data_IF_641662985034
#
_entry.id   IF_641662985034
#
_cell.length_a   1.000
_cell.length_b   1.000
_cell.length_c   1.000
_cell.angle_alpha   90.00
_cell.angle_beta   90.00
_cell.angle_gamma   90.00
#
_symmetry.space_group_name_H-M   'P 1'
#
loop_
_entity.id
_entity.type
_entity.pdbx_description
1 polymer ?
#
# COMPACT_ATOMS: atom_id res chain seq x y z
N UNK A 1 -5.13 -0.14 27.05
CA UNK A 1 -4.60 -1.61 26.77
C UNK A 1 -3.13 -1.51 26.33
N UNK A 2 -2.60 -2.58 26.67
CA UNK A 2 -1.65 -3.09 25.69
C UNK A 2 -1.43 -3.92 24.70
N UNK A 3 -1.43 -2.97 23.15
CA UNK A 3 -1.09 -3.88 21.93
C UNK A 3 -0.75 -5.23 22.16
N UNK A 4 -1.56 -5.91 21.63
CA UNK A 4 -1.08 -7.84 21.71
C UNK A 4 -0.25 -8.13 20.65
N UNK A 5 -0.05 -7.24 19.63
CA UNK A 5 0.65 -7.70 18.51
C UNK A 5 2.06 -6.95 18.21
N UNK A 6 2.51 -8.05 17.20
CA UNK A 6 4.04 -7.43 16.76
C UNK A 6 3.92 -6.98 15.38
N UNK A 7 4.97 -6.47 14.92
CA UNK A 7 5.59 -6.00 13.23
C UNK A 7 6.84 -6.51 13.18
N UNK A 8 6.78 -7.33 12.60
CA UNK A 8 8.28 -7.62 11.43
C UNK A 8 8.21 -7.67 10.20
N UNK A 9 9.14 -7.60 9.37
CA UNK A 9 9.57 -8.29 7.82
C UNK A 9 8.89 -9.41 7.97
N UNK A 10 8.41 -9.61 6.55
CA UNK A 10 7.92 -11.14 6.00
C UNK A 10 9.01 -11.78 5.73
N UNK A 11 8.97 -13.15 6.42
CA UNK A 11 10.24 -13.99 5.61
C UNK A 11 9.52 -15.20 4.49
N UNK A 12 10.85 -15.69 4.10
CA UNK A 12 9.95 -17.11 2.97
C UNK A 12 8.97 -18.19 4.35
N UNK A 13 9.62 -18.24 5.07
CA UNK A 13 8.54 -19.17 5.83
C UNK A 13 7.34 -18.72 6.25
N UNK A 14 7.00 -17.40 6.63
CA UNK A 14 5.72 -16.89 6.85
C UNK A 14 4.67 -16.98 5.40
N UNK A 15 5.10 -17.61 4.50
CA UNK A 15 4.21 -17.70 3.15
C UNK A 15 3.06 -18.47 3.29
N UNK A 16 3.14 -19.38 4.13
CA UNK A 16 1.72 -20.31 4.10
C UNK A 16 1.32 -19.62 5.32
N UNK A 17 1.20 -18.28 6.00
CA UNK A 17 0.79 -18.05 7.20
C UNK A 17 0.52 -16.75 6.72
N UNK A 18 0.52 -16.03 5.47
CA UNK A 18 -0.34 -14.92 5.33
C UNK A 18 -1.23 -14.68 4.19
N UNK A 19 -1.74 -14.15 3.67
CA UNK A 19 -2.93 -14.12 2.24
C UNK A 19 -1.49 -13.50 1.33
N UNK A 20 -1.12 -14.76 0.58
CA UNK A 20 -0.70 -14.09 -0.83
C UNK A 20 -1.43 -13.86 -1.84
N UNK A 21 -2.60 -13.62 -2.39
CA UNK A 21 -3.17 -13.01 -2.99
C UNK A 21 -2.61 -11.57 -4.29
N UNK A 22 -2.01 -10.86 -3.47
CA UNK A 22 -1.52 -9.98 -4.60
C UNK A 22 -0.13 -9.57 -4.65
N UNK A 23 0.35 -11.16 -4.26
CA UNK A 23 1.99 -11.22 -5.19
C UNK A 23 2.09 -12.29 -6.31
N UNK A 24 3.03 -12.21 -6.48
CA UNK A 24 3.04 -13.13 -8.01
C UNK A 24 2.96 -14.49 -7.77
N UNK A 25 1.87 -15.01 -8.77
CA UNK A 25 1.73 -16.16 -8.70
C UNK A 25 2.68 -17.29 -8.92
N UNK A 26 3.79 -16.93 -9.49
CA UNK A 26 4.75 -17.30 -9.72
C UNK A 26 5.54 -18.15 -8.94
N UNK A 27 6.36 -19.09 -8.18
CA UNK A 27 7.24 -19.28 -7.01
C UNK A 27 8.57 -18.52 -7.32
N UNK A 28 8.86 -18.76 -8.69
CA UNK A 28 10.49 -18.58 -8.69
C UNK A 28 10.85 -16.76 -8.96
N UNK A 29 9.07 -16.01 -9.21
CA UNK A 29 9.33 -14.70 -9.11
C UNK A 29 9.07 -14.25 -7.31
N UNK A 30 8.61 -14.86 -7.17
CA UNK A 30 8.83 -14.68 -5.18
C UNK A 30 9.66 -14.99 -4.53
N UNK A 31 10.37 -15.47 -5.27
CA UNK A 31 12.48 -16.02 -4.90
C UNK A 31 13.13 -15.20 -5.18
N UNK A 32 12.95 -15.00 -6.12
CA UNK A 32 13.77 -13.51 -6.61
C UNK A 32 13.68 -12.29 -6.02
N UNK A 33 12.40 -12.20 -5.92
CA UNK A 33 11.97 -10.81 -4.99
C UNK A 33 12.77 -11.01 -3.05
N UNK A 34 12.33 -12.38 -2.81
CA UNK A 34 13.00 -12.02 -1.18
C UNK A 34 14.38 -12.68 -1.49
N UNK A 35 14.94 -12.80 -2.73
CA UNK A 35 16.35 -12.99 -3.02
C UNK A 35 17.31 -11.58 -3.07
N UNK A 36 15.99 -10.40 -3.71
CA UNK A 36 16.77 -9.25 -4.18
C UNK A 36 16.57 -8.50 -3.05
N UNK A 37 15.35 -8.11 -2.37
CA UNK A 37 14.93 -7.19 -1.92
C UNK A 37 14.90 -7.60 -0.15
N UNK A 38 15.15 -8.75 -0.05
CA UNK A 38 15.35 -9.79 1.88
C UNK A 38 13.77 -9.71 2.37
N UNK A 39 12.86 -9.23 1.78
CA UNK A 39 11.62 -9.18 2.28
C UNK A 39 10.87 -9.07 0.96
N UNK A 40 9.78 -9.26 1.74
CA UNK A 40 8.24 -8.74 0.48
C UNK A 40 7.64 -7.75 1.23
N UNK A 41 7.73 -7.53 2.73
CA UNK A 41 6.84 -6.39 3.19
C UNK A 41 7.00 -6.49 4.65
N UNK A 42 5.94 -6.21 5.44
CA UNK A 42 5.49 -6.15 7.03
C UNK A 42 4.61 -7.07 7.16
N UNK A 43 4.47 -7.62 7.97
CA UNK A 43 3.44 -8.46 8.86
C UNK A 43 3.28 -8.22 10.05
N UNK A 44 2.13 -8.04 10.84
CA UNK A 44 1.80 -7.69 12.12
C UNK A 44 1.30 -8.90 12.37
N UNK A 45 1.31 -9.48 13.67
CA UNK A 45 1.42 -10.66 14.24
C UNK A 45 0.41 -10.52 15.46
N UNK A 46 -0.78 -11.18 16.12
CA UNK A 46 -1.47 -11.41 17.35
C UNK A 46 -0.86 -13.09 17.63
N UNK A 47 0.08 -13.35 18.68
CA UNK A 47 0.42 -14.71 18.70
C UNK A 47 1.00 -15.10 17.15
N UNK A 48 0.32 -16.47 16.67
CA UNK A 48 1.04 -17.22 15.77
C UNK A 48 -0.48 -16.67 14.21
N UNK A 49 -1.20 -15.85 14.51
CA UNK A 49 -1.56 -15.37 13.92
C UNK A 49 -1.43 -14.24 12.81
N UNK A 50 -1.21 -14.27 11.46
CA UNK A 50 -1.18 -12.87 10.76
C UNK A 50 -2.60 -11.91 11.09
N UNK A 51 -2.58 -11.19 11.00
CA UNK A 51 -3.58 -10.01 11.54
C UNK A 51 -3.73 -8.61 10.47
N UNK A 52 -1.99 -8.58 9.54
CA UNK A 52 -2.01 -7.20 9.04
C UNK A 52 -1.26 -7.79 7.94
N UNK A 53 -0.97 -7.00 7.10
CA UNK A 53 -0.11 -7.10 5.98
C UNK A 53 0.08 -5.82 5.59
N UNK A 54 1.64 -5.39 5.19
CA UNK A 54 1.63 -3.91 4.06
C UNK A 54 3.38 -4.70 3.29
N UNK A 55 2.31 -4.83 1.47
CA UNK A 55 3.52 -5.44 0.67
C UNK A 55 3.61 -4.48 0.17
N UNK A 56 5.15 -4.58 -0.26
CA UNK A 56 6.13 -3.75 -1.15
C UNK A 56 6.73 -5.00 -1.68
N UNK A 57 7.75 -3.45 -2.65
CA UNK A 57 8.73 -4.14 -3.85
C UNK A 57 9.33 -2.74 -4.17
N UNK A 58 10.57 -3.62 -4.60
CA UNK A 58 11.61 -2.18 -4.90
C UNK A 58 12.19 -1.94 -6.48
N UNK A 59 12.01 -0.86 -6.46
CA UNK A 59 12.68 -0.39 -7.96
C UNK A 59 13.57 0.81 -7.87
N UNK A 60 14.13 0.77 -8.89
CA UNK A 60 15.69 1.74 -8.94
C UNK A 60 15.12 2.63 -9.51
N UNK A 61 15.44 4.26 -9.31
CA UNK A 61 15.63 5.25 -9.97
C UNK A 61 16.43 5.73 -10.76
N UNK A 62 16.04 5.98 -11.94
CA UNK A 62 14.60 6.44 -12.57
C UNK A 62 14.23 5.47 -13.48
N UNK A 63 14.17 4.38 -13.12
CA UNK A 63 13.50 3.58 -14.27
C UNK A 63 12.69 2.74 -13.93
N UNK A 64 12.09 2.82 -12.12
CA UNK A 64 10.97 2.53 -11.90
C UNK A 64 10.46 0.99 -12.64
N UNK A 65 11.01 0.40 -12.86
CA UNK A 65 10.76 -0.87 -13.22
C UNK A 65 10.69 -1.91 -11.89
N UNK A 66 9.95 -3.19 -12.26
CA UNK A 66 10.13 -4.22 -11.62
C UNK A 66 9.52 -5.56 -12.25
N UNK A 67 10.06 -6.14 -12.74
CA UNK A 67 9.24 -7.33 -13.53
C UNK A 67 8.87 -8.40 -13.09
N UNK A 68 9.19 -8.73 -11.57
CA UNK A 68 8.98 -9.67 -10.78
C UNK A 68 7.58 -8.83 -10.05
N UNK A 69 7.27 -7.90 -10.06
CA UNK A 69 6.15 -7.30 -9.80
C UNK A 69 4.30 -7.25 -10.33
N UNK A 70 3.28 -7.71 -10.02
CA UNK A 70 2.59 -8.06 -11.18
C UNK A 70 1.86 -6.90 -11.43
N UNK A 71 1.56 -6.82 -12.83
CA UNK A 71 1.23 -5.48 -13.56
C UNK A 71 -0.01 -5.02 -13.05
N UNK A 72 -1.08 -5.75 -12.73
CA UNK A 72 -2.13 -5.46 -12.15
C UNK A 72 -2.02 -4.53 -11.30
N UNK A 73 -1.24 -4.32 -10.23
CA UNK A 73 -0.09 -3.74 -9.16
C UNK A 73 0.47 -2.88 -9.32
N UNK A 74 0.86 -2.33 -10.41
CA UNK A 74 1.94 -1.63 -10.97
C UNK A 74 1.11 -0.27 -11.17
N UNK A 75 1.36 0.41 -10.49
CA UNK A 75 1.01 2.09 -10.07
C UNK A 75 1.65 2.66 -11.04
N UNK A 76 3.06 2.53 -11.01
CA UNK A 76 3.62 3.76 -11.94
C UNK A 76 3.39 4.45 -13.14
N UNK A 77 2.56 3.47 -13.81
CA UNK A 77 1.91 4.34 -15.16
C UNK A 77 1.07 5.16 -15.39
N UNK A 78 0.40 5.05 -14.42
CA UNK A 78 -0.98 6.21 -14.02
C UNK A 78 0.43 7.05 -13.13
N UNK A 79 1.33 7.31 -12.70
CA UNK A 79 1.91 8.63 -12.18
C UNK A 79 2.03 9.87 -12.72
N UNK A 80 1.81 10.75 -12.84
CA UNK A 80 1.78 12.32 -13.47
C UNK A 80 2.86 13.35 -12.60
N UNK A 81 3.74 14.16 -13.08
CA UNK A 81 3.91 14.98 -12.03
C UNK A 81 5.66 14.74 -11.53
N UNK A 82 5.49 13.36 -11.26
CA UNK A 82 6.69 12.74 -10.55
C UNK A 82 8.28 12.67 -11.65
N UNK A 83 9.38 13.12 -10.43
CA UNK A 83 10.45 13.33 -11.52
C UNK A 83 11.56 12.68 -9.78
N UNK A 84 12.06 12.24 -10.35
CA UNK A 84 12.97 11.16 -9.17
C UNK A 84 13.82 12.07 -8.99
N UNK A 85 14.00 12.31 -7.43
CA UNK A 85 14.86 13.57 -6.89
C UNK A 85 16.26 13.01 -7.07
N UNK A 86 16.92 11.49 -7.38
CA UNK A 86 18.10 11.45 -7.42
C UNK A 86 18.44 9.67 -7.77
N UNK A 87 19.22 9.30 -8.23
CA UNK A 87 19.46 7.75 -8.43
C UNK A 87 19.58 7.21 -7.13
N UNK A 88 18.73 5.57 -7.03
CA UNK A 88 19.37 5.06 -6.20
C UNK A 88 17.77 4.14 -5.97
N UNK A 89 17.92 2.64 -5.56
CA UNK A 89 16.99 2.33 -5.09
C UNK A 89 15.67 2.71 -3.76
N UNK A 90 14.60 2.01 -4.54
CA UNK A 90 13.23 3.13 -3.98
C UNK A 90 12.29 1.94 -3.29
N UNK A 91 11.72 2.44 -1.93
CA UNK A 91 11.41 1.12 -1.31
C UNK A 91 9.61 1.25 -1.61
N UNK A 92 8.86 0.55 -2.63
CA UNK A 92 7.45 0.64 -2.69
C UNK A 92 6.30 0.52 -1.58
N UNK A 93 5.87 1.35 -1.50
CA UNK A 93 4.32 0.81 -0.63
C UNK A 93 3.50 0.29 -1.70
N UNK A 94 2.83 -1.23 -2.01
CA UNK A 94 2.03 -1.19 -2.84
C UNK A 94 0.30 -1.18 -2.12
N UNK A 95 -0.24 -2.15 -1.21
CA UNK A 95 -1.08 -2.02 -0.72
C UNK A 95 -1.02 -2.62 0.83
N UNK A 96 -1.96 -2.51 1.54
CA UNK A 96 -2.03 -2.60 3.28
C UNK A 96 -3.42 -3.87 3.11
N UNK A 97 -3.69 -4.89 4.13
CA UNK A 97 -4.08 -5.58 4.30
C UNK A 97 -4.49 -5.88 5.65
N UNK A 98 -5.23 -4.96 6.29
CA UNK A 98 -5.28 -5.43 8.12
C UNK A 98 -6.67 -5.75 8.35
N UNK A 99 -6.50 -7.01 9.23
CA UNK A 99 -7.72 -7.74 9.07
C UNK A 99 -7.98 -9.00 8.28
N UNK A 100 -7.08 -8.96 7.37
CA UNK A 100 -7.44 -9.92 6.32
C UNK A 100 -6.54 -11.00 7.03
N UNK A 101 -7.10 -12.23 8.17
CA UNK A 101 -5.88 -12.93 8.05
C UNK A 101 -6.66 -14.17 7.22
N UNK A 102 -5.24 -15.25 6.90
CA UNK A 102 -6.23 -16.96 6.16
C UNK A 102 -7.31 -17.11 6.50
N UNK A 103 -7.68 -17.10 7.95
CA UNK A 103 -9.20 -17.36 8.06
C UNK A 103 -10.18 -16.87 7.35
N UNK A 104 -10.17 -15.72 7.62
CA UNK A 104 -10.68 -14.54 7.01
C UNK A 104 -11.18 -14.40 5.90
N UNK A 105 -10.22 -14.23 5.15
CA UNK A 105 -9.61 -14.92 3.40
C UNK A 105 -10.11 -15.88 3.10
N UNK A 106 -10.85 -17.08 3.96
CA UNK A 106 -11.50 -18.22 2.91
C UNK A 106 -12.71 -17.84 3.10
N UNK A 107 -13.41 -16.92 3.92
CA UNK A 107 -14.86 -16.69 4.19
C UNK A 107 -15.03 -15.76 3.10
N UNK A 108 -14.61 -14.31 3.35
CA UNK A 108 -14.96 -13.05 2.39
C UNK A 108 -13.49 -12.08 2.55
N UNK A 109 -13.77 -11.16 1.30
CA UNK A 109 -12.45 -10.16 1.52
C UNK A 109 -12.86 -9.21 2.70
N UNK A 110 -13.77 -8.87 3.48
CA UNK A 110 -13.95 -7.93 4.31
C UNK A 110 -12.01 -8.29 5.74
N UNK A 111 -12.16 -6.60 6.13
CA UNK A 111 -11.56 -6.69 6.96
C UNK A 111 -12.03 -7.05 8.33
N UNK A 112 -11.66 -8.02 9.19
CA UNK A 112 -12.34 -8.62 10.42
C UNK A 112 -12.09 -6.78 11.57
N UNK A 113 -12.93 -6.79 11.72
CA UNK A 113 -13.29 -5.67 12.30
C UNK A 113 -12.80 -5.50 14.15
N UNK A 114 -12.11 -6.82 14.66
CA UNK A 114 -11.35 -6.52 15.46
C UNK A 114 -9.91 -6.03 15.68
N UNK A 115 -9.52 -6.29 14.46
CA UNK A 115 -8.22 -5.80 14.05
C UNK A 115 -7.96 -4.77 13.16
N UNK A 116 -9.44 -4.20 12.43
CA UNK A 116 -9.54 -3.22 11.47
C UNK A 116 -9.76 -1.60 12.45
N UNK A 117 -8.98 -0.68 11.69
CA UNK A 117 -9.26 0.52 12.95
C UNK A 117 -8.05 1.05 14.02
N UNK A 118 -7.36 -0.18 14.22
CA UNK A 118 -6.44 -0.39 15.77
C UNK A 118 -5.48 0.50 15.28
N UNK A 119 -5.19 0.91 14.58
CA UNK A 119 -3.75 1.53 14.40
C UNK A 119 -2.63 0.48 13.47
N UNK A 120 -2.91 -0.61 13.10
CA UNK A 120 -1.97 -1.62 12.71
C UNK A 120 -1.09 -1.36 11.62
N UNK A 121 -2.11 -0.64 10.20
CA UNK A 121 -1.80 0.20 9.18
C UNK A 121 -0.91 1.21 9.33
N UNK A 122 -0.97 2.34 10.63
CA UNK A 122 0.22 2.84 10.57
C UNK A 122 1.74 2.58 11.10
N UNK A 123 1.18 1.06 12.01
CA UNK A 123 2.92 0.45 12.95
C UNK A 123 2.95 -0.18 11.31
N UNK A 124 2.82 -0.76 10.77
CA UNK A 124 3.20 -1.63 9.69
C UNK A 124 3.99 -0.46 8.62
N UNK A 125 3.02 0.81 8.98
CA UNK A 125 4.22 1.86 7.60
C UNK A 125 5.46 2.40 8.14
N UNK A 126 5.55 2.44 9.97
CA UNK A 126 6.67 2.45 10.55
C UNK A 126 7.57 1.52 10.59
N UNK A 127 7.11 0.26 10.84
CA UNK A 127 8.05 -0.49 10.59
C UNK A 127 9.07 -0.75 9.51
N UNK A 128 7.63 -0.78 7.97
CA UNK A 128 8.38 -0.59 6.83
C UNK A 128 9.57 0.42 6.63
N UNK A 129 9.28 1.59 6.98
CA UNK A 129 9.79 2.78 6.81
C UNK A 129 11.07 2.51 7.72
N UNK A 130 11.67 2.11 8.61
CA UNK A 130 12.54 1.87 9.84
C UNK A 130 13.63 0.42 9.02
N UNK A 131 12.87 -0.40 8.05
CA UNK A 131 13.06 -1.54 7.70
C UNK A 131 13.96 -0.64 6.09
N UNK A 132 13.33 0.25 5.66
CA UNK A 132 14.32 0.11 4.40
C UNK A 132 15.18 1.54 4.63
N UNK A 133 14.84 2.16 5.40
CA UNK A 133 16.15 2.99 6.17
C UNK A 133 17.44 2.25 6.84
N UNK A 134 16.86 0.95 7.43
CA UNK A 134 18.25 0.03 8.04
C UNK A 134 18.86 -1.03 6.89
N UNK A 135 17.90 -0.64 6.13
CA UNK A 135 18.03 -1.51 4.41
C UNK A 135 19.05 -0.65 3.69
N UNK A 136 19.56 1.16 3.74
CA UNK A 136 19.75 1.62 2.84
C UNK A 136 18.90 1.74 1.76
N UNK A 137 18.22 1.50 1.82
CA UNK A 137 17.21 2.76 0.60
C UNK A 137 17.36 3.84 0.20
N UNK A 138 16.78 4.64 -0.90
CA UNK A 138 17.25 5.88 -0.97
C UNK A 138 15.62 6.84 -0.51
N UNK A 139 14.72 5.93 -0.64
CA UNK A 139 13.28 6.75 -0.29
C UNK A 139 12.06 5.77 -0.24
N UNK A 140 11.19 5.87 0.39
CA UNK A 140 10.22 5.34 0.41
C UNK A 140 8.71 5.64 -0.09
N UNK A 141 8.72 5.37 -0.77
CA UNK A 141 7.23 6.02 -1.84
C UNK A 141 6.19 4.85 -1.71
N UNK A 142 5.21 5.78 -2.04
CA UNK A 142 3.50 5.10 -1.74
C UNK A 142 2.51 5.58 -2.17
N UNK A 143 1.22 5.10 -2.71
CA UNK A 143 0.12 5.66 -3.21
C UNK A 143 -0.61 5.74 -2.14
N UNK A 144 -1.09 7.02 -1.76
CA UNK A 144 -1.48 7.53 -0.76
C UNK A 144 -3.21 8.07 -0.44
N UNK A 145 -4.06 7.18 -0.78
CA UNK A 145 -5.14 7.45 -0.77
C UNK A 145 -5.94 9.10 -0.67
N UNK A 146 -6.98 9.40 -1.27
CA UNK A 146 -8.03 10.53 -0.90
C UNK A 146 -8.35 10.44 0.91
N UNK A 147 -8.02 10.85 2.01
CA UNK A 147 -8.71 11.07 3.12
C UNK A 147 -10.13 10.81 3.17
N UNK A 148 -11.18 11.79 2.32
CA UNK A 148 -12.41 11.94 2.86
C UNK A 148 -13.22 10.69 1.78
N UNK A 149 -12.51 9.41 1.15
CA UNK A 149 -12.71 8.14 0.45
C UNK A 149 -12.24 6.80 1.56
N UNK A 150 -12.87 6.93 2.24
CA UNK A 150 -12.48 5.95 3.39
C UNK A 150 -12.91 4.59 2.72
N UNK A 151 -14.00 4.23 1.79
CA UNK A 151 -14.05 2.92 1.03
C UNK A 151 -13.56 2.76 0.31
N UNK A 152 -12.90 3.82 -0.80
CA UNK A 152 -11.77 3.57 -1.62
C UNK A 152 -10.46 3.17 -0.73
N UNK A 153 -10.16 3.70 0.18
CA UNK A 153 -8.66 3.29 0.60
C UNK A 153 -9.00 2.06 1.47
N UNK A 154 -9.48 1.35 1.66
CA UNK A 154 -10.20 -0.21 2.07
C UNK A 154 -9.88 -1.37 1.13
N UNK A 155 -10.91 -0.37 -0.16
CA UNK A 155 -10.59 -1.44 -1.16
C UNK A 155 -9.90 -1.52 -2.02
N UNK A 156 -8.86 -0.47 -2.22
CA UNK A 156 -7.81 -0.56 -3.12
C UNK A 156 -6.38 -0.87 -1.88
N UNK A 157 -6.95 -0.83 -0.53
CA UNK A 157 -5.62 -1.11 0.27
C UNK A 157 -4.80 0.09 0.37
N UNK A 158 -5.21 1.24 0.45
CA UNK A 158 -4.73 2.39 0.79
C UNK A 158 -4.64 3.13 1.99
N UNK A 159 -3.39 3.36 2.61
CA UNK A 159 -3.32 4.40 3.48
C UNK A 159 -3.36 6.13 3.28
N UNK A 160 -4.19 6.08 3.94
CA UNK A 160 -4.52 8.01 3.55
C UNK A 160 -3.41 8.81 3.97
N UNK A 161 -3.33 9.88 2.16
CA UNK A 161 -1.89 10.59 2.02
C UNK A 161 -1.51 11.25 2.96
N UNK A 162 -2.78 11.71 3.99
CA UNK A 162 -2.19 13.09 5.13
C UNK A 162 -1.46 11.88 6.15
N UNK A 163 -2.14 10.60 6.53
CA UNK A 163 -1.21 9.56 7.07
C UNK A 163 0.02 9.60 7.17
N UNK A 164 0.58 9.63 5.47
CA UNK A 164 2.11 9.87 5.49
C UNK A 164 2.35 11.28 5.53
N UNK A 165 1.66 11.80 5.43
CA UNK A 165 2.40 13.72 5.68
C UNK A 165 2.68 13.58 7.19
N UNK A 166 1.60 12.84 7.82
CA UNK A 166 1.73 12.66 9.16
C UNK A 166 3.19 12.22 9.97
N UNK A 167 3.73 11.69 8.70
CA UNK A 167 4.89 10.35 8.68
C UNK A 167 6.09 11.13 8.11
N UNK A 168 5.99 12.30 7.49
CA UNK A 168 7.02 12.91 6.83
C UNK A 168 7.41 12.74 5.49
N UNK A 169 6.43 12.04 5.12
CA UNK A 169 6.48 12.15 3.48
C UNK A 169 5.95 13.42 2.79
N UNK A 170 6.24 13.42 1.58
CA UNK A 170 5.98 15.09 0.66
C UNK A 170 5.33 14.32 -0.36
N UNK A 171 3.94 15.35 -1.12
CA UNK A 171 3.55 14.72 -2.29
C UNK A 171 4.95 15.03 -3.03
N UNK A 172 5.09 13.96 -4.30
CA UNK A 172 6.08 14.08 -5.43
C UNK A 172 5.12 14.23 -6.70
N UNK A 173 3.73 13.62 -6.36
CA UNK A 173 2.90 13.50 -7.94
C UNK A 173 1.75 12.87 -7.57
N UNK A 174 0.71 12.57 -8.68
CA UNK A 174 -0.18 12.39 -8.38
C UNK A 174 -0.66 10.75 -9.21
N UNK A 175 -1.67 10.00 -8.85
CA UNK A 175 -1.82 8.65 -9.66
C UNK A 175 -3.30 9.13 -10.32
N UNK A 176 -2.81 9.75 -11.81
CA UNK A 176 -4.03 10.34 -12.32
C UNK A 176 -3.91 11.74 -12.82
N UNK A 177 -4.53 12.63 -13.99
CA UNK A 177 -4.77 13.61 -14.03
C UNK A 177 -5.46 14.17 -13.00
N UNK A 178 -5.08 15.77 -12.33
CA UNK A 178 -5.69 15.84 -11.09
C UNK A 178 -6.72 16.60 -11.35
N UNK A 179 -7.06 16.94 -12.59
CA UNK A 179 -8.58 18.04 -13.16
C UNK A 179 -9.86 16.25 -13.75
N UNK A 180 -9.11 15.46 -14.02
CA UNK A 180 -10.46 14.01 -14.17
C UNK A 180 -11.12 13.24 -12.80
N UNK A 181 -11.59 13.00 -12.77
CA UNK A 181 -12.25 11.84 -11.73
C UNK A 181 -11.46 10.54 -12.86
N UNK A 182 -10.61 10.35 -11.06
CA UNK A 182 -10.19 8.63 -11.81
C UNK A 182 -10.75 7.63 -12.07
N UNK A 183 -10.10 6.36 -13.11
CA UNK A 183 -10.98 5.45 -13.45
C UNK A 183 -12.06 4.59 -12.67
N UNK A 184 -11.32 4.77 -11.39
CA UNK A 184 -11.83 3.92 -10.34
C UNK A 184 -13.29 4.88 -9.82
N UNK A 185 -13.02 5.98 -9.88
CA UNK A 185 -14.67 6.54 -9.35
C UNK A 185 -15.33 6.90 -11.38
N UNK A 186 -15.06 6.18 -12.07
CA UNK A 186 -16.28 6.49 -13.28
C UNK A 186 -16.54 5.33 -13.39
N UNK A 187 -16.54 4.46 -12.53
CA UNK A 187 -17.60 3.22 -12.63
C UNK A 187 -16.67 1.59 -12.28
N UNK A 188 -15.78 1.82 -12.54
CA UNK A 188 -14.48 0.40 -11.88
C UNK A 188 -14.72 0.40 -10.67
N UNK A 189 -14.97 0.63 -9.46
CA UNK A 189 -14.96 0.00 -8.26
C UNK A 189 -16.04 -0.47 -7.91
N UNK A 190 -16.17 -1.42 -7.02
CA UNK A 190 -17.40 -2.31 -6.32
C UNK A 190 -18.16 -0.96 -5.68
N UNK A 191 -19.95 -1.52 -5.82
CA UNK A 191 -20.58 -1.06 -5.71
C UNK A 191 -20.60 -0.04 -4.09
N UNK A 192 -19.87 -0.43 -3.42
CA UNK A 192 -19.94 0.13 -1.89
C UNK A 192 -19.37 1.20 -2.09
N UNK A 193 -17.88 1.69 -3.05
CA UNK A 193 -17.08 2.29 -3.12
C UNK A 193 -17.94 3.19 -3.85
N UNK A 194 -18.24 3.00 -4.79
CA UNK A 194 -18.88 3.93 -6.04
C UNK A 194 -20.22 4.58 -5.39
N UNK A 195 -21.17 3.96 -4.20
CA UNK A 195 -22.47 4.50 -3.49
C UNK A 195 -21.20 5.96 -2.65
N UNK A 196 -19.88 5.65 -2.06
CA UNK A 196 -19.33 6.68 -1.37
C UNK A 196 -19.35 7.92 -2.58
N UNK A 197 -18.74 7.50 -3.50
CA UNK A 197 -18.59 8.30 -5.06
C UNK A 197 -19.78 9.55 -5.07
N UNK A 198 -20.39 8.63 -5.46
CA UNK A 198 -21.80 9.31 -5.56
C UNK A 198 -22.53 10.31 -4.77
N UNK A 199 -22.45 10.02 -3.69
CA UNK A 199 -22.46 10.66 -2.75
C UNK A 199 -21.74 11.82 -2.56
N UNK A 200 -20.43 12.13 -2.34
CA UNK A 200 -19.61 13.01 -2.34
C UNK A 200 -19.77 13.97 -3.55
N UNK A 201 -19.85 13.61 -5.21
CA UNK A 201 -20.39 14.03 -5.89
C UNK A 201 -21.94 15.05 -5.64
N UNK A 202 -22.52 14.28 -5.68
CA UNK A 202 -23.91 15.16 -5.26
C UNK A 202 -23.70 15.86 -3.79
N UNK A 203 -22.53 15.98 -3.17
CA UNK A 203 -22.45 17.05 -2.30
C UNK A 203 -21.09 18.20 -2.91
N UNK A 204 -21.40 18.21 -4.02
CA UNK A 204 -20.62 19.18 -4.59
C UNK A 204 -18.99 19.31 -4.39
N UNK A 205 -18.12 17.91 -3.86
CA UNK A 205 -16.84 18.13 -4.03
C UNK A 205 -16.28 17.71 -4.99
N UNK A 206 -15.08 18.72 -4.71
CA UNK A 206 -14.48 18.72 -6.05
C UNK A 206 -13.61 17.26 -6.48
N UNK A 207 -13.83 17.34 -7.97
CA UNK A 207 -13.02 15.71 -8.50
C UNK A 207 -11.82 15.97 -8.35
N UNK A 208 -10.76 16.93 -8.21
CA UNK A 208 -9.33 17.10 -7.87
C UNK A 208 -9.17 16.58 -6.45
N UNK A 209 -10.43 16.13 -5.94
CA UNK A 209 -10.23 15.52 -4.44
C UNK A 209 -10.06 13.74 -4.37
N UNK A 210 -10.28 13.51 -5.60
CA UNK A 210 -10.58 11.98 -5.61
C UNK A 210 -9.30 11.45 -5.98
N UNK A 211 -8.18 12.20 -6.55
CA UNK A 211 -7.06 11.80 -7.19
C UNK A 211 -6.09 11.25 -5.80
N UNK A 212 -5.47 10.20 -6.42
CA UNK A 212 -4.61 9.26 -5.18
C UNK A 212 -3.15 10.39 -5.43
N UNK A 213 -2.54 10.45 -4.36
CA UNK A 213 -1.34 11.27 -4.37
C UNK A 213 -0.30 10.44 -3.97
N UNK A 214 0.90 10.51 -4.98
CA UNK A 214 2.48 9.70 -4.95
C UNK A 214 2.92 10.39 -3.68
N UNK A 215 3.10 9.94 -2.65
CA UNK A 215 3.61 10.30 -1.78
C UNK A 215 5.23 9.54 -1.43
N UNK A 216 6.46 10.31 -0.70
CA UNK A 216 7.68 10.13 -0.77
C UNK A 216 8.55 10.68 0.57
N UNK A 217 8.95 9.48 1.14
CA UNK A 217 9.79 9.98 2.33
C UNK A 217 11.05 9.86 1.29
N UNK A 218 12.04 10.70 1.38
CA UNK A 218 13.89 10.91 1.57
C UNK A 218 14.50 10.36 2.37
N UNK A 219 15.30 9.37 2.30
CA UNK A 219 15.73 8.54 3.49
C UNK A 219 17.81 8.99 3.79
N UNK A 220 17.51 9.81 2.87
CA UNK A 220 19.04 10.53 3.49
C UNK A 220 18.63 11.91 4.29
#
# INVERSE_FOLDING_TARGET
MAETWTVRPIEPADTGSIVMRCWPEDAAARRRLFATQHTIGMAAWDGDVCVGQLHCYAVDFPTVENSDWPEWNQWWSGVEGFRAPRAGRAWCHACFHVGRTVAKARVDDSPDETYFGRGIGSALCRASMTWAHDAGYAAVVAPGSPPALPAFGTWAGGLPWTTYAKLGFTQVGTLGPPDELPAWARGESPPHVMAEVRGALAAGRDPATFVAQLMMLDMR
#
